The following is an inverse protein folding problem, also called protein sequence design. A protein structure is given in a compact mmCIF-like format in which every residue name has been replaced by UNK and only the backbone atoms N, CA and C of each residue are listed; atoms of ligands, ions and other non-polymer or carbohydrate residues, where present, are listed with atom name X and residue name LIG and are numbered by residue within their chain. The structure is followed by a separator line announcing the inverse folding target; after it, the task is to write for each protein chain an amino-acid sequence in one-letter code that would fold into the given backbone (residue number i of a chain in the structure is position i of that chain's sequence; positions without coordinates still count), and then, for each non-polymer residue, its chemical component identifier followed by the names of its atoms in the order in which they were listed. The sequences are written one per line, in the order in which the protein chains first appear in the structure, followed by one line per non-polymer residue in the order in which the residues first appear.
data_IF_635556533425
#
_entry.id   IF_635556533425
#
_cell.length_a   1.000
_cell.length_b   1.000
_cell.length_c   1.000
_cell.angle_alpha   90.00
_cell.angle_beta   90.00
_cell.angle_gamma   90.00
#
_symmetry.space_group_name_H-M   'P 1'
#
loop_
_entity.id
_entity.type
_entity.pdbx_description
1 polymer ?
#
# COMPACT_ATOMS: atom_id res chain seq x y z
N UNK A 1 -53.52 -48.58 62.74
CA UNK A 1 -52.30 -49.39 62.61
C UNK A 1 -51.42 -49.48 61.34
N UNK A 2 -49.92 -49.85 61.87
CA UNK A 2 -49.20 -50.23 60.58
C UNK A 2 -48.67 -49.19 59.73
N UNK A 3 -47.45 -48.63 60.30
CA UNK A 3 -45.85 -48.38 59.90
C UNK A 3 -45.73 -48.44 58.52
N UNK A 4 -44.89 -47.44 57.47
CA UNK A 4 -44.72 -47.89 56.95
C UNK A 4 -43.27 -46.55 56.90
N UNK A 5 -42.38 -47.60 56.28
CA UNK A 5 -40.64 -46.74 56.39
C UNK A 5 -40.31 -46.15 55.46
N UNK A 6 -39.58 -44.77 55.60
CA UNK A 6 -39.12 -44.20 54.84
C UNK A 6 -37.90 -44.35 54.10
N UNK A 7 -37.70 -44.41 52.95
CA UNK A 7 -36.35 -45.31 52.73
C UNK A 7 -36.02 -44.09 51.35
N UNK A 8 -34.81 -42.79 51.77
CA UNK A 8 -34.45 -42.18 51.32
C UNK A 8 -33.62 -42.37 49.86
N UNK A 9 -33.70 -42.00 48.53
CA UNK A 9 -32.64 -42.36 48.09
C UNK A 9 -31.94 -40.89 47.72
N UNK A 10 -30.54 -40.81 47.39
CA UNK A 10 -29.74 -39.71 47.57
C UNK A 10 -29.35 -40.05 46.32
N UNK A 11 -30.08 -39.19 45.85
CA UNK A 11 -29.33 -38.90 43.93
C UNK A 11 -27.86 -37.99 43.62
N UNK A 12 -26.80 -38.95 43.71
CA UNK A 12 -25.70 -37.97 43.81
C UNK A 12 -25.54 -37.28 42.25
N UNK A 13 -26.42 -35.68 42.20
CA UNK A 13 -26.45 -34.91 40.87
C UNK A 13 -24.18 -34.73 40.24
N UNK A 14 -24.01 -35.48 39.62
CA UNK A 14 -22.68 -35.11 38.76
C UNK A 14 -23.01 -34.07 37.67
N UNK A 15 -22.29 -33.12 38.42
CA UNK A 15 -21.88 -31.63 37.68
C UNK A 15 -20.74 -31.88 36.66
N UNK A 16 -20.98 -31.70 35.08
CA UNK A 16 -20.26 -31.67 34.40
C UNK A 16 -19.60 -30.29 34.33
N UNK A 17 -18.81 -30.50 34.24
CA UNK A 17 -17.60 -28.72 34.11
C UNK A 17 -17.67 -29.16 32.23
N UNK A 18 -18.33 -28.41 31.88
CA UNK A 18 -17.71 -27.99 30.47
C UNK A 18 -16.58 -27.07 30.52
N UNK A 19 -15.77 -27.76 29.85
CA UNK A 19 -14.39 -26.93 29.63
C UNK A 19 -14.86 -26.03 28.42
N UNK A 20 -15.38 -24.49 28.39
CA UNK A 20 -15.03 -23.91 27.82
C UNK A 20 -14.06 -23.96 26.79
N UNK A 21 -13.72 -24.19 25.55
CA UNK A 21 -12.72 -23.89 24.92
C UNK A 21 -12.83 -22.37 25.00
N UNK A 22 -11.74 -21.79 25.18
CA UNK A 22 -10.91 -20.57 25.00
C UNK A 22 -10.87 -19.99 23.93
N UNK A 23 -11.69 -19.46 22.91
CA UNK A 23 -11.50 -19.18 21.75
C UNK A 23 -10.55 -18.13 21.97
N UNK A 24 -9.38 -18.37 20.74
CA UNK A 24 -7.90 -18.10 20.72
C UNK A 24 -8.15 -16.70 20.72
N UNK A 25 -7.03 -16.03 21.78
CA UNK A 25 -6.21 -15.02 21.44
C UNK A 25 -6.01 -14.59 20.05
N UNK A 26 -7.11 -13.37 19.92
CA UNK A 26 -6.98 -12.37 18.56
C UNK A 26 -5.31 -12.43 18.24
N UNK A 27 -4.94 -12.43 17.15
CA UNK A 27 -3.64 -12.36 16.24
C UNK A 27 -3.77 -10.75 16.69
N UNK A 28 -2.55 -10.49 17.60
CA UNK A 28 -1.90 -9.11 17.59
C UNK A 28 -1.69 -8.68 16.07
N UNK A 29 -1.97 -7.85 15.34
CA UNK A 29 -1.86 -7.31 14.06
C UNK A 29 -0.29 -6.79 14.32
N UNK A 30 0.02 -7.13 14.13
CA UNK A 30 2.13 -6.26 14.00
C UNK A 30 1.90 -5.39 13.37
N UNK A 31 1.97 -4.48 14.15
CA UNK A 31 1.95 -2.95 13.12
C UNK A 31 3.07 -3.33 11.92
N UNK A 32 2.79 -2.90 10.53
CA UNK A 32 4.02 -2.71 9.72
C UNK A 32 5.10 -1.45 10.10
N UNK A 33 6.34 -2.50 9.54
CA UNK A 33 7.17 -1.38 10.23
C UNK A 33 7.71 -0.33 8.96
N UNK A 34 7.52 0.96 8.83
CA UNK A 34 7.99 1.71 8.46
C UNK A 34 9.92 1.86 7.95
N UNK A 35 9.64 1.76 6.51
CA UNK A 35 11.24 1.73 6.53
C UNK A 35 11.77 3.32 5.90
N UNK A 36 13.23 3.67 6.78
CA UNK A 36 13.31 4.63 6.51
C UNK A 36 14.40 5.16 5.11
N UNK A 37 15.17 3.94 4.79
CA UNK A 37 16.36 3.49 4.14
C UNK A 37 16.07 3.86 2.44
N UNK A 38 16.61 3.98 1.36
CA UNK A 38 16.17 4.45 -0.21
C UNK A 38 17.19 3.00 -0.62
N UNK A 39 16.63 2.67 -1.69
CA UNK A 39 17.05 1.55 -2.55
C UNK A 39 17.18 2.38 -4.00
N UNK A 40 17.75 1.76 -4.71
CA UNK A 40 18.42 2.21 -6.01
C UNK A 40 17.18 1.30 -7.16
N UNK A 41 16.83 2.59 -8.16
CA UNK A 41 16.27 2.10 -9.01
C UNK A 41 16.61 1.92 -10.08
N UNK A 42 16.08 1.33 -10.88
CA UNK A 42 16.65 0.55 -12.20
C UNK A 42 17.43 -0.48 -12.53
N UNK A 43 17.63 -1.07 -13.97
CA UNK A 43 18.44 -1.91 -14.78
C UNK A 43 19.61 -2.09 -13.54
N UNK A 44 20.12 -3.61 -13.05
CA UNK A 44 21.36 -3.81 -12.03
C UNK A 44 21.19 -3.92 -10.69
N UNK A 45 20.02 -3.12 -10.42
CA UNK A 45 19.85 -3.36 -9.02
C UNK A 45 18.16 -3.74 -8.17
N UNK A 46 18.51 -3.90 -6.94
CA UNK A 46 17.54 -4.85 -6.54
C UNK A 46 16.64 -4.06 -5.28
N UNK A 47 15.54 -4.66 -4.83
CA UNK A 47 14.99 -4.67 -3.93
C UNK A 47 14.68 -5.97 -2.94
N UNK A 48 14.08 -6.33 -1.85
CA UNK A 48 14.18 -7.17 -1.41
C UNK A 48 12.34 -7.70 -1.19
N UNK A 49 12.23 -8.93 -0.84
CA UNK A 49 11.32 -9.48 0.06
C UNK A 49 11.48 -10.19 0.55
N UNK A 50 11.39 -10.22 2.09
CA UNK A 50 11.91 -11.21 3.11
C UNK A 50 13.26 -11.62 2.87
N UNK A 51 14.14 -10.78 2.94
CA UNK A 51 15.56 -10.93 2.52
C UNK A 51 15.89 -11.27 1.31
N UNK A 52 15.13 -11.74 0.63
CA UNK A 52 15.40 -12.46 -0.91
C UNK A 52 15.28 -11.06 -1.84
N UNK A 53 16.33 -11.28 -2.86
CA UNK A 53 16.46 -10.04 -3.72
C UNK A 53 15.54 -10.24 -4.81
N UNK A 54 15.26 -9.44 -5.44
CA UNK A 54 13.97 -9.20 -6.66
C UNK A 54 14.42 -7.88 -7.69
N UNK A 55 15.12 -8.15 -8.29
CA UNK A 55 15.86 -7.95 -9.63
C UNK A 55 14.83 -6.84 -10.10
N UNK A 56 15.19 -5.62 -9.94
CA UNK A 56 14.24 -4.14 -10.61
C UNK A 56 14.74 -3.86 -12.40
N UNK A 57 14.00 -3.41 -13.19
CA UNK A 57 13.77 -3.22 -14.70
C UNK A 57 14.15 -1.90 -14.59
N UNK A 58 14.46 -1.20 -15.69
CA UNK A 58 14.03 0.17 -16.81
C UNK A 58 15.04 1.30 -16.30
N UNK A 59 14.67 2.44 -16.92
CA UNK A 59 15.58 3.16 -16.71
C UNK A 59 15.41 3.98 -15.41
N UNK A 60 16.29 4.47 -14.41
CA UNK A 60 16.82 4.79 -13.05
C UNK A 60 15.94 5.97 -13.29
N UNK A 61 14.74 6.57 -12.11
CA UNK A 61 13.97 8.11 -11.88
C UNK A 61 15.34 8.57 -11.16
N UNK A 62 15.12 9.60 -11.77
CA UNK A 62 16.51 10.98 -10.71
C UNK A 62 15.29 11.72 -10.19
N UNK A 63 15.94 12.62 -8.59
CA UNK A 63 15.62 13.41 -8.43
C UNK A 63 16.07 15.03 -8.95
N UNK A 64 15.51 15.69 -9.21
CA UNK A 64 15.70 17.04 -10.06
C UNK A 64 15.61 17.04 -11.48
N UNK A 65 15.40 15.81 -11.82
CA UNK A 65 15.12 15.31 -13.35
C UNK A 65 13.54 15.64 -13.73
N UNK A 66 12.74 15.82 -14.78
CA UNK A 66 11.46 15.46 -14.71
C UNK A 66 10.76 14.05 -14.77
N UNK A 67 9.89 14.17 -14.36
CA UNK A 67 9.31 12.69 -14.22
C UNK A 67 8.95 11.96 -15.32
N UNK A 68 9.60 10.74 -15.82
CA UNK A 68 9.35 10.18 -17.31
C UNK A 68 7.92 10.34 -17.67
N UNK A 69 7.98 10.76 -19.17
CA UNK A 69 5.99 9.85 -19.31
C UNK A 69 6.43 8.60 -19.49
N UNK A 70 4.75 8.00 -19.21
CA UNK A 70 4.72 7.24 -19.13
C UNK A 70 3.09 6.61 -18.98
N UNK A 71 2.60 5.82 -20.53
CA UNK A 71 1.19 5.34 -20.46
C UNK A 71 0.86 4.92 -19.52
N UNK A 72 -0.36 5.31 -18.63
CA UNK A 72 -1.07 4.50 -17.80
C UNK A 72 -2.47 4.49 -17.91
N UNK A 73 -3.58 3.72 -17.08
CA UNK A 73 -5.29 3.45 -17.42
C UNK A 73 -5.53 4.23 -16.65
N UNK A 74 -6.70 4.86 -16.49
CA UNK A 74 -7.42 5.39 -15.75
C UNK A 74 -8.59 4.37 -15.04
N UNK A 75 -9.46 4.74 -14.25
CA UNK A 75 -10.32 4.04 -13.94
C UNK A 75 -11.53 3.74 -14.98
N UNK A 76 -11.75 4.80 -16.03
CA UNK A 76 -12.30 4.65 -17.40
C UNK A 76 -11.64 3.64 -18.57
N UNK A 77 -10.36 3.41 -18.32
CA UNK A 77 -9.94 2.24 -18.82
C UNK A 77 -9.56 3.59 -20.33
N UNK A 78 -9.33 4.93 -20.08
CA UNK A 78 -8.63 5.53 -20.72
C UNK A 78 -6.95 5.68 -20.28
N UNK A 79 -5.78 6.20 -21.18
CA UNK A 79 -4.82 5.86 -21.10
C UNK A 79 -4.60 7.37 -20.80
N UNK A 80 -3.71 7.86 -20.34
CA UNK A 80 -3.45 8.97 -19.18
C UNK A 80 -1.49 9.21 -19.14
N UNK A 81 -0.96 9.99 -20.00
CA UNK A 81 0.11 10.07 -19.42
C UNK A 81 0.63 10.85 -17.89
N UNK A 82 1.20 10.14 -17.32
CA UNK A 82 1.72 10.06 -16.12
C UNK A 82 2.37 11.63 -15.66
N UNK A 83 3.47 11.53 -17.18
CA UNK A 83 4.00 13.04 -16.67
C UNK A 83 3.39 14.25 -16.73
N UNK A 84 2.08 14.34 -17.55
CA UNK A 84 1.01 15.28 -17.74
C UNK A 84 0.27 16.16 -16.19
N UNK A 85 1.34 17.11 -16.25
CA UNK A 85 1.18 17.39 -14.49
C UNK A 85 -0.30 18.39 -14.88
N UNK A 86 -0.73 18.40 -13.56
CA UNK A 86 -2.09 19.77 -13.69
C UNK A 86 -1.70 21.30 -13.16
N UNK A 87 -0.29 21.25 -12.68
CA UNK A 87 0.02 22.92 -12.04
C UNK A 87 0.18 22.22 -10.67
N UNK A 88 -0.18 20.97 -9.73
CA UNK A 88 0.04 20.48 -8.67
C UNK A 88 1.23 20.12 -7.91
N UNK A 89 1.64 20.46 -6.78
CA UNK A 89 2.71 19.28 -6.36
C UNK A 89 1.58 18.16 -6.12
N UNK A 90 2.38 16.91 -6.37
CA UNK A 90 1.88 15.40 -6.59
C UNK A 90 2.57 14.53 -5.62
N UNK A 91 2.10 13.86 -4.92
CA UNK A 91 2.64 12.74 -3.99
C UNK A 91 2.01 11.01 -4.69
N UNK A 92 3.03 11.17 -5.10
CA UNK A 92 2.86 9.34 -6.09
C UNK A 92 2.84 8.42 -5.30
N UNK A 93 2.35 7.39 -4.53
CA UNK A 93 2.58 6.28 -3.92
C UNK A 93 2.47 5.15 -5.02
N UNK A 94 3.51 4.37 -5.32
CA UNK A 94 4.09 3.30 -6.10
C UNK A 94 3.42 1.98 -4.89
N UNK A 95 2.46 0.82 -5.13
CA UNK A 95 2.52 0.03 -5.14
C UNK A 95 2.69 -1.19 -5.50
N UNK A 96 2.86 -2.58 -5.07
CA UNK A 96 3.12 -3.64 -6.04
C UNK A 96 1.29 -4.16 -6.31
N UNK A 97 0.97 -4.01 -5.17
CA UNK A 97 -1.03 -4.71 -5.42
C UNK A 97 -1.82 -3.72 -4.48
N UNK A 98 -2.68 -3.36 -4.57
CA UNK A 98 -4.07 -2.85 -3.62
C UNK A 98 -3.67 -4.06 -3.30
N UNK A 99 -3.90 -4.86 -3.30
CA UNK A 99 -4.94 -6.15 -2.82
C UNK A 99 -3.75 -6.89 -1.70
N UNK A 100 -3.27 -6.18 -0.94
CA UNK A 100 -1.91 -6.60 0.46
C UNK A 100 -2.03 -5.81 1.56
N UNK A 101 -1.82 -6.21 2.38
CA UNK A 101 -2.15 -5.22 4.04
C UNK A 101 -1.76 -3.93 4.14
N UNK A 102 0.21 -4.55 3.36
CA UNK A 102 0.97 -3.51 3.69
C UNK A 102 0.49 -1.90 2.51
N UNK A 103 0.08 -2.74 1.41
CA UNK A 103 -0.59 -1.51 0.48
C UNK A 103 -1.82 -0.75 0.97
N UNK A 104 -2.88 -1.27 1.55
CA UNK A 104 -3.86 -0.45 1.86
C UNK A 104 -3.15 0.20 3.28
N UNK A 105 -2.55 -0.21 3.61
CA UNK A 105 -1.95 0.65 4.96
C UNK A 105 -1.08 1.76 4.73
N UNK A 106 -0.39 1.57 3.41
CA UNK A 106 0.50 2.80 2.43
C UNK A 106 -0.73 3.99 2.26
N UNK A 107 -1.50 3.20 1.14
CA UNK A 107 -2.88 3.99 0.94
C UNK A 107 -3.51 4.89 1.43
N UNK A 108 -3.97 4.14 2.79
CA UNK A 108 -4.99 5.04 4.06
C UNK A 108 -3.90 5.88 4.65
N UNK A 109 -2.16 5.34 4.86
CA UNK A 109 -1.69 6.96 5.20
C UNK A 109 -1.50 7.86 4.19
N UNK A 110 -1.43 7.66 2.51
CA UNK A 110 -1.53 9.01 2.50
C UNK A 110 -2.93 9.52 2.07
N UNK A 111 -3.69 8.33 2.01
CA UNK A 111 -5.37 9.47 1.90
C UNK A 111 -5.96 10.21 3.37
N UNK A 112 -5.36 9.69 4.53
CA UNK A 112 -5.64 10.70 5.82
C UNK A 112 -4.81 11.03 6.68
N UNK A 113 -3.73 10.83 6.32
CA UNK A 113 -2.43 11.45 7.24
C UNK A 113 -2.73 12.84 7.56
N UNK A 114 -2.78 13.37 6.29
CA UNK A 114 -3.05 15.15 6.41
C UNK A 114 -4.28 15.63 5.39
N UNK A 115 -5.34 15.64 5.30
CA UNK A 115 -6.29 16.11 5.14
C UNK A 115 -6.54 17.55 4.56
N UNK A 116 -5.38 18.05 5.37
CA UNK A 116 -5.47 19.72 4.44
C UNK A 116 -4.17 19.67 3.41
N UNK A 117 -3.49 19.07 3.78
CA UNK A 117 -2.19 19.06 2.19
C UNK A 117 -3.26 18.17 1.20
N UNK A 118 -4.28 16.88 1.52
CA UNK A 118 -4.63 16.27 0.15
C UNK A 118 -5.87 17.56 -0.20
N UNK A 119 -5.79 18.92 0.51
CA UNK A 119 -6.72 19.83 -0.57
C UNK A 119 -5.88 20.68 -1.55
N UNK A 120 -4.67 20.76 -1.48
CA UNK A 120 -3.29 21.21 -1.62
C UNK A 120 -2.79 20.77 -2.88
N UNK A 121 -2.22 19.52 -2.92
CA UNK A 121 -1.63 18.29 -3.62
C UNK A 121 -2.40 17.83 -4.19
N UNK A 122 -2.20 16.94 -5.43
CA UNK A 122 -2.67 15.56 -5.86
C UNK A 122 -2.20 14.60 -5.41
N UNK A 123 -2.85 13.64 -4.86
CA UNK A 123 -2.43 12.46 -4.18
C UNK A 123 -2.84 11.08 -5.57
N UNK A 124 -2.05 10.18 -5.94
CA UNK A 124 -1.92 9.27 -6.66
C UNK A 124 -1.22 8.15 -5.94
N UNK A 125 -1.88 7.05 -6.24
CA UNK A 125 -1.73 5.71 -6.11
C UNK A 125 -1.59 4.84 -7.97
N UNK A 126 -0.38 4.25 -7.87
CA UNK A 126 0.00 3.37 -8.91
C UNK A 126 0.30 1.95 -8.88
N UNK A 127 0.26 1.11 -9.42
CA UNK A 127 -0.04 -0.21 -8.78
C UNK A 127 -0.10 -0.63 -10.74
N UNK A 128 -0.10 -2.75 -10.58
CA UNK A 128 -0.08 -3.53 -11.49
C UNK A 128 -1.75 -3.51 -11.73
N UNK A 129 -2.24 -3.48 -10.63
CA UNK A 129 -3.68 -4.10 -11.09
C UNK A 129 -4.87 -3.75 -11.62
N UNK A 130 -5.62 -3.78 -12.21
CA UNK A 130 -6.57 -3.89 -13.46
C UNK A 130 -7.12 -2.63 -12.28
N UNK A 131 -8.09 -1.65 -12.93
CA UNK A 131 -8.47 -0.75 -13.01
C UNK A 131 -10.00 -0.90 -12.06
N UNK A 132 -10.54 -2.06 -12.42
CA UNK A 132 -11.65 -2.53 -11.39
C UNK A 132 -11.20 -3.04 -10.36
N UNK A 133 -9.69 -3.44 -10.14
CA UNK A 133 -9.77 -3.90 -8.39
C UNK A 133 -9.28 -2.67 -7.56
N UNK A 134 -8.37 -1.96 -8.39
CA UNK A 134 -8.72 -0.44 -7.95
C UNK A 134 -9.52 0.54 -7.37
N UNK A 135 -10.70 -0.01 -8.36
CA UNK A 135 -11.70 0.68 -8.18
C UNK A 135 -12.73 0.22 -6.73
N UNK A 136 -12.70 -0.93 -7.41
CA UNK A 136 -13.13 -1.79 -5.65
C UNK A 136 -12.70 -1.89 -4.28
N UNK A 137 -11.72 -2.12 -4.41
CA UNK A 137 -10.42 -1.28 -3.40
C UNK A 137 -10.39 -0.09 -2.29
N UNK A 138 -10.89 1.01 -3.51
CA UNK A 138 -10.90 2.24 -3.28
C UNK A 138 -11.64 2.20 -2.32
N UNK A 139 -13.69 1.75 -2.88
CA UNK A 139 -14.80 1.63 -2.31
C UNK A 139 -14.69 0.98 -1.27
N UNK A 140 -14.50 -0.05 -0.80
CA UNK A 140 -14.14 -0.82 0.36
C UNK A 140 -13.34 -0.11 1.33
N UNK A 141 -12.61 0.29 1.00
CA UNK A 141 -11.15 0.86 2.12
C UNK A 141 -12.11 2.97 2.17
N UNK A 142 -13.14 3.08 1.54
CA UNK A 142 -13.53 4.12 1.69
C UNK A 142 -12.55 5.76 1.73
N UNK A 143 -12.02 5.42 0.36
CA UNK A 143 -10.95 6.24 -0.20
C UNK A 143 -11.18 6.88 -1.22
N UNK A 144 -11.58 8.25 -1.17
CA UNK A 144 -11.95 9.38 -2.17
C UNK A 144 -11.09 10.48 -2.59
N UNK A 145 -10.17 10.42 -2.12
CA UNK A 145 -9.02 11.79 -2.14
C UNK A 145 -7.75 11.33 -3.01
N UNK A 146 -7.83 9.98 -3.21
CA UNK A 146 -7.06 9.13 -4.20
C UNK A 146 -7.19 8.89 -5.24
N UNK A 147 -5.99 9.38 -6.57
CA UNK A 147 -6.39 9.34 -8.17
C UNK A 147 -5.91 7.79 -8.51
N UNK A 148 -6.48 7.30 -8.73
CA UNK A 148 -5.78 5.70 -9.02
C UNK A 148 -5.39 5.25 -10.51
N UNK A 149 -4.47 5.13 -10.76
CA UNK A 149 -3.59 4.38 -11.74
C UNK A 149 -3.23 3.02 -12.38
N UNK A 150 -3.39 2.39 -13.34
CA UNK A 150 -2.75 1.39 -13.48
C UNK A 150 -1.55 1.17 -14.62
N UNK A 151 -0.74 0.76 -14.10
CA UNK A 151 0.39 0.39 -15.21
C UNK A 151 0.17 -1.06 -16.19
N UNK A 152 -1.05 -1.58 -15.93
CA UNK A 152 -1.11 -3.02 -16.34
C UNK A 152 -0.63 -3.47 -17.55
N UNK A 153 -0.83 -2.49 -18.39
CA UNK A 153 -1.32 -3.27 -19.92
C UNK A 153 0.35 -3.06 -20.38
N UNK A 154 1.19 -2.67 -20.09
CA UNK A 154 2.82 -1.89 -20.77
C UNK A 154 3.57 -2.45 -20.06
N UNK A 155 3.27 -2.06 -18.62
CA UNK A 155 4.66 -1.91 -17.13
C UNK A 155 5.48 -0.54 -18.06
N UNK A 156 4.98 0.70 -18.73
CA UNK A 156 5.51 1.23 -18.58
C UNK A 156 6.19 2.04 -17.74
N UNK A 157 5.25 2.82 -17.28
CA UNK A 157 5.53 3.28 -15.47
C UNK A 157 6.72 2.92 -15.04
N UNK A 158 6.75 1.38 -14.92
CA UNK A 158 7.55 0.35 -14.32
C UNK A 158 9.02 0.83 -14.57
N UNK A 159 9.00 0.38 -16.12
CA UNK A 159 9.99 0.50 -16.96
C UNK A 159 11.09 1.49 -17.05
N UNK A 160 9.93 2.79 -17.60
CA UNK A 160 10.65 4.65 -17.77
C UNK A 160 11.00 4.93 -15.82
N UNK A 161 10.81 4.64 -14.94
CA UNK A 161 11.16 4.89 -13.68
C UNK A 161 11.92 4.00 -13.13
N UNK A 162 12.52 2.74 -13.86
CA UNK A 162 13.32 1.79 -12.87
C UNK A 162 12.63 1.11 -11.94
N UNK A 163 11.43 1.13 -11.64
CA UNK A 163 10.54 0.34 -10.72
C UNK A 163 10.16 -0.45 -10.88
N UNK A 164 10.10 -1.43 -12.08
CA UNK A 164 9.33 -2.73 -12.56
C UNK A 164 10.18 -3.92 -11.77
N UNK A 165 9.54 -4.72 -10.93
CA UNK A 165 9.90 -5.86 -9.98
C UNK A 165 9.93 -7.25 -11.63
N UNK A 166 11.18 -7.53 -12.44
CA UNK A 166 10.99 -8.30 -13.14
C UNK A 166 10.19 -9.66 -13.27
N UNK A 167 10.85 -10.51 -12.59
CA UNK A 167 10.46 -11.70 -12.21
C UNK A 167 8.87 -11.64 -11.92
N UNK A 168 8.20 -10.73 -10.74
CA UNK A 168 6.85 -10.85 -10.75
C UNK A 168 5.92 -9.85 -11.62
N UNK A 169 6.72 -9.41 -12.33
CA UNK A 169 5.61 -7.94 -13.45
C UNK A 169 4.84 -7.12 -12.50
N UNK A 170 5.54 -6.66 -11.03
CA UNK A 170 5.00 -6.02 -10.43
C UNK A 170 5.62 -4.61 -10.31
N UNK A 171 5.19 -3.72 -9.80
CA UNK A 171 6.00 -2.55 -8.91
C UNK A 171 6.66 -2.58 -7.98
N UNK A 172 7.70 -1.74 -7.93
CA UNK A 172 8.42 -1.60 -6.57
C UNK A 172 8.02 -1.06 -5.34
N UNK A 173 7.52 -0.95 -4.34
CA UNK A 173 7.02 0.29 -3.44
C UNK A 173 8.34 1.57 -2.85
N UNK A 174 7.22 2.43 -3.49
CA UNK A 174 8.53 3.86 -3.74
C UNK A 174 7.32 4.88 -2.88
N UNK A 175 7.70 6.20 -2.90
CA UNK A 175 6.84 7.40 -2.82
C UNK A 175 7.37 8.53 -3.49
N UNK A 176 7.26 9.39 -4.28
CA UNK A 176 7.76 9.95 -5.54
C UNK A 176 6.98 11.35 -5.14
N UNK A 177 7.91 12.69 -4.90
CA UNK A 177 6.77 13.95 -4.65
C UNK A 177 7.53 14.56 -5.66
N UNK A 178 6.64 15.44 -6.89
CA UNK A 178 7.15 16.35 -7.89
C UNK A 178 6.22 17.69 -7.83
N UNK A 179 7.30 18.64 -8.36
CA UNK A 179 6.68 19.88 -8.19
C UNK A 179 5.64 20.34 -8.92
N UNK A 180 5.49 21.86 -9.19
CA UNK A 180 4.37 22.12 -10.22
C UNK A 180 4.69 21.89 -11.53
N UNK A 181 5.77 21.88 -11.78
CA UNK A 181 6.30 21.84 -13.59
C UNK A 181 6.79 20.34 -13.62
N UNK A 182 6.08 19.10 -12.75
CA UNK A 182 6.52 17.90 -12.69
C UNK A 182 7.66 17.17 -12.84
N UNK A 183 9.05 17.96 -11.95
CA UNK A 183 10.31 17.62 -11.33
C UNK A 183 10.42 16.80 -10.58
N UNK A 184 10.88 15.65 -10.09
CA UNK A 184 10.86 14.65 -9.26
C UNK A 184 11.76 15.42 -8.11
N UNK A 185 11.11 15.74 -6.90
CA UNK A 185 12.21 16.38 -5.61
C UNK A 185 12.18 15.52 -4.50
N UNK A 186 11.17 14.15 -4.30
CA UNK A 186 11.75 13.72 -3.41
C UNK A 186 11.53 11.94 -4.26
N UNK A 187 12.28 11.30 -3.65
CA UNK A 187 11.89 10.10 -4.06
C UNK A 187 12.47 9.32 -3.21
N UNK A 188 11.73 7.84 -2.34
CA UNK A 188 12.15 7.19 -1.85
C UNK A 188 11.81 5.64 -2.33
N UNK A 189 12.63 5.12 -2.68
CA UNK A 189 12.08 3.01 -3.27
C UNK A 189 12.27 2.65 -2.07
N UNK A 190 11.36 1.80 -1.08
CA UNK A 190 11.24 0.72 0.06
C UNK A 190 12.14 -0.43 -0.24
N UNK A 191 13.62 -0.66 0.22
CA UNK A 191 14.74 -1.39 -0.16
C UNK A 191 14.02 -2.81 0.48
N UNK A 192 12.73 -2.96 1.45
CA UNK A 192 12.33 -4.44 1.45
C UNK A 192 10.69 -4.06 1.70
N UNK A 193 10.36 -4.98 0.09
CA UNK A 193 8.96 -4.25 -0.50
C UNK A 193 7.93 -4.46 0.79
N UNK A 194 7.72 -5.47 1.67
CA UNK A 194 7.34 -5.99 2.94
C UNK A 194 7.16 -4.43 4.00
N UNK A 195 7.86 -3.56 3.42
CA UNK A 195 7.98 -2.55 4.70
C UNK A 195 7.26 -1.28 4.19
N UNK A 196 6.88 -0.13 4.77
CA UNK A 196 6.38 1.02 4.60
C UNK A 196 7.23 1.76 4.26
N UNK A 197 6.78 3.10 3.22
CA UNK A 197 7.57 4.28 2.93
C UNK A 197 7.57 5.12 4.35
N UNK A 198 8.93 5.83 4.38
CA UNK A 198 8.29 6.91 5.16
C UNK A 198 6.98 8.00 4.86
N UNK A 199 5.94 7.96 4.83
CA UNK A 199 5.15 9.01 4.28
C UNK A 199 5.28 10.41 4.46
N UNK A 200 5.11 9.94 5.93
CA UNK A 200 5.44 11.34 6.92
C UNK A 200 6.57 12.11 6.52
N UNK A 201 7.51 11.81 5.85
CA UNK A 201 8.73 12.64 5.53
C UNK A 201 8.38 13.13 4.04
N UNK A 202 8.08 12.29 3.25
CA UNK A 202 7.06 12.42 1.81
C UNK A 202 6.55 13.93 1.61
N UNK A 203 5.24 13.37 2.69
CA UNK A 203 4.36 14.77 2.75
C UNK A 203 4.97 15.77 3.44
N UNK A 204 5.67 15.70 4.78
CA UNK A 204 6.40 16.87 4.96
C UNK A 204 7.16 17.72 3.74
N UNK A 205 7.93 17.12 3.06
CA UNK A 205 8.91 17.57 1.82
C UNK A 205 7.69 17.98 0.97
N UNK A 206 6.68 17.72 0.86
CA UNK A 206 5.36 18.15 -0.20
C UNK A 206 5.45 19.45 0.24
N UNK A 207 4.88 19.64 1.25
CA UNK A 207 4.35 20.78 1.93
C UNK A 207 5.43 22.20 1.71
N UNK A 208 6.82 21.72 1.63
CA UNK A 208 7.85 23.12 1.25
C UNK A 208 7.68 23.46 -0.31
N UNK A 209 7.03 22.73 -0.92
CA UNK A 209 7.13 22.76 -2.03
C UNK A 209 5.82 23.54 -2.62
N UNK A 210 4.87 23.97 -2.16
CA UNK A 210 3.35 25.03 -1.90
C UNK A 210 4.17 26.58 -2.27
#
# INVERSE_FOLDING_TARGET
MRNALLTSVLLAGLLGLGAGAAVGAGEEVQAIKVNKGNGTAGDGNSILMKGNPLPLRGQAIKVGEPLPSAMVTDGNLGPVDIATGNGKVRIISVVPSVDTPTCEAQTHELSEKDRKLAEQVEMVTISMDLPFAQQRFAKEAKIKNVTFYSDYKTGEFGLNNGLLIDPLHLLARAVIVTDKNNVVRYLQIVPEVTELPDMAAAMKFAKTLL
#
